data_IF_669325979539
#
_entry.id   IF_669325979539
#
_cell.length_a   1.000
_cell.length_b   1.000
_cell.length_c   1.000
_cell.angle_alpha   90.00
_cell.angle_beta   90.00
_cell.angle_gamma   90.00
#
_symmetry.space_group_name_H-M   'P 1'
#
loop_
_entity.id
_entity.type
_entity.pdbx_description
1 polymer ?
#
# COMPACT_ATOMS: atom_id res chain seq x y z
N UNK A 1 -18.23 27.70 12.84
CA UNK A 1 -18.40 27.10 13.81
C UNK A 1 -17.74 25.31 13.10
N UNK A 2 -16.91 24.73 13.84
CA UNK A 2 -16.90 23.35 13.85
C UNK A 2 -17.53 22.52 14.32
N UNK A 3 -18.71 22.00 13.72
CA UNK A 3 -19.38 20.74 14.95
C UNK A 3 -18.87 19.55 14.97
N UNK A 4 -18.65 18.50 16.20
CA UNK A 4 -18.13 17.33 16.72
C UNK A 4 -19.75 16.61 16.98
N UNK A 5 -19.40 15.65 15.97
CA UNK A 5 -20.30 14.08 16.33
C UNK A 5 -19.92 13.03 16.78
N UNK A 6 -19.77 12.42 17.41
CA UNK A 6 -19.65 10.70 17.67
C UNK A 6 -20.58 9.82 17.03
N UNK A 7 -19.94 8.55 15.95
CA UNK A 7 -20.81 7.71 14.87
C UNK A 7 -20.29 6.50 15.48
N UNK A 8 -21.49 5.80 15.98
CA UNK A 8 -21.31 4.43 16.18
C UNK A 8 -21.98 3.73 14.86
N UNK A 9 -20.94 2.61 14.53
CA UNK A 9 -20.83 2.40 12.89
C UNK A 9 -21.18 0.94 12.92
N UNK A 10 -21.36 0.14 14.41
CA UNK A 10 -22.03 -1.13 14.83
C UNK A 10 -23.31 -1.31 14.41
N UNK A 11 -23.35 -2.37 13.74
CA UNK A 11 -25.12 -2.40 13.22
C UNK A 11 -26.09 -3.04 14.41
N UNK A 12 -25.57 -3.70 15.48
CA UNK A 12 -25.80 -4.63 16.17
C UNK A 12 -26.50 -3.77 17.78
N UNK A 13 -25.56 -2.13 17.47
CA UNK A 13 -25.42 -1.71 18.69
C UNK A 13 -27.25 -0.89 18.54
N UNK A 14 -27.53 -0.99 19.80
CA UNK A 14 -28.87 -0.43 20.49
C UNK A 14 -28.71 0.74 21.51
N UNK A 15 -28.85 2.01 21.12
CA UNK A 15 -28.56 3.14 22.50
C UNK A 15 -30.17 2.80 23.22
N UNK A 16 -30.02 2.59 24.39
CA UNK A 16 -31.41 2.90 25.27
C UNK A 16 -31.35 4.29 25.71
N UNK A 17 -32.58 4.91 25.78
CA UNK A 17 -32.83 6.02 26.90
C UNK A 17 -31.93 7.34 26.09
N UNK A 18 -31.84 7.98 24.94
CA UNK A 18 -30.87 8.61 24.91
C UNK A 18 -31.52 9.93 24.68
N UNK A 19 -31.12 11.51 25.48
CA UNK A 19 -31.66 12.56 25.21
C UNK A 19 -31.33 12.89 23.71
N UNK A 20 -32.52 13.54 23.08
CA UNK A 20 -32.35 14.31 21.89
C UNK A 20 -30.88 15.51 21.29
N UNK A 21 -30.72 16.01 22.55
CA UNK A 21 -29.45 16.62 22.78
C UNK A 21 -27.73 16.16 22.13
N UNK A 22 -27.80 14.41 22.06
CA UNK A 22 -26.83 14.53 22.03
C UNK A 22 -25.95 14.11 21.14
N UNK A 23 -24.69 14.70 20.30
CA UNK A 23 -24.34 14.99 19.80
C UNK A 23 -23.49 13.45 18.77
N UNK A 24 -24.37 12.52 19.19
CA UNK A 24 -24.26 11.37 18.76
C UNK A 24 -25.15 11.26 17.57
N UNK A 25 -24.51 9.99 16.47
CA UNK A 25 -24.98 9.18 14.90
C UNK A 25 -25.14 7.92 15.09
N UNK A 26 -26.28 7.36 15.33
CA UNK A 26 -26.53 5.67 14.88
C UNK A 26 -26.48 5.32 13.79
N UNK A 27 -25.91 4.12 13.54
CA UNK A 27 -25.24 3.54 12.52
C UNK A 27 -27.30 3.59 11.57
N UNK A 28 -28.30 3.58 12.04
CA UNK A 28 -29.29 3.29 11.21
C UNK A 28 -29.91 5.12 10.44
N UNK A 29 -29.15 5.91 11.30
CA UNK A 29 -29.00 7.59 11.05
C UNK A 29 -27.96 7.64 10.32
N UNK A 30 -27.05 7.13 9.98
CA UNK A 30 -25.91 7.39 9.20
C UNK A 30 -25.96 8.24 7.72
N UNK A 31 -27.19 7.55 6.67
CA UNK A 31 -27.29 7.63 5.68
C UNK A 31 -27.93 8.80 5.77
N UNK A 32 -29.09 9.73 6.33
CA UNK A 32 -29.33 10.99 6.82
C UNK A 32 -29.00 12.32 6.97
N UNK A 33 -27.64 11.34 8.07
CA UNK A 33 -26.58 12.65 8.58
C UNK A 33 -25.95 12.98 7.59
N UNK A 34 -25.19 11.99 6.39
CA UNK A 34 -24.72 12.05 5.20
C UNK A 34 -25.28 13.04 4.71
N UNK A 35 -26.22 12.94 4.48
CA UNK A 35 -26.90 13.80 3.28
C UNK A 35 -27.77 15.07 3.99
N UNK A 36 -27.44 15.43 5.28
CA UNK A 36 -27.68 16.39 5.53
C UNK A 36 -25.91 17.41 5.84
N UNK A 37 -25.18 16.82 5.65
CA UNK A 37 -24.14 17.61 5.36
C UNK A 37 -23.89 17.58 4.04
N UNK A 38 -24.35 16.44 3.18
CA UNK A 38 -24.73 16.92 1.67
C UNK A 38 -25.07 18.35 0.94
N UNK A 39 -26.32 18.51 1.66
CA UNK A 39 -27.09 19.45 1.87
C UNK A 39 -26.84 20.92 1.98
N UNK A 40 -26.16 20.85 3.66
CA UNK A 40 -25.34 22.25 3.96
C UNK A 40 -24.20 22.23 3.31
N UNK A 41 -23.35 21.17 2.36
CA UNK A 41 -22.04 21.69 1.64
C UNK A 41 -22.96 22.50 0.72
N UNK A 42 -22.12 24.60 0.69
CA UNK A 42 -22.43 24.78 -0.37
C UNK A 42 -22.52 23.87 -1.97
N UNK A 43 -22.94 23.87 -2.88
CA UNK A 43 -22.76 22.94 -4.41
C UNK A 43 -21.18 23.44 -4.45
N UNK A 44 -20.57 22.81 -4.53
CA UNK A 44 -18.59 23.23 -5.17
C UNK A 44 -18.94 24.49 -6.10
N UNK A 45 -18.98 25.17 -5.57
CA UNK A 45 -18.87 26.74 -6.61
C UNK A 45 -17.50 26.85 -7.23
N UNK A 46 -17.40 28.01 -8.05
CA UNK A 46 -16.46 28.21 -8.34
C UNK A 46 -14.90 28.63 -7.43
N UNK A 47 -15.63 28.77 -5.81
CA UNK A 47 -13.98 29.17 -5.68
C UNK A 47 -13.62 27.76 -5.11
N UNK A 48 -13.67 26.90 -4.57
CA UNK A 48 -12.85 25.73 -4.44
C UNK A 48 -12.16 25.25 -5.61
N UNK A 49 -12.34 25.66 -7.18
CA UNK A 49 -11.78 24.83 -8.06
C UNK A 49 -11.13 26.17 -8.46
N UNK A 50 -11.39 27.61 -8.36
CA UNK A 50 -10.12 28.72 -8.68
C UNK A 50 -9.07 28.36 -7.65
N UNK A 51 -9.23 27.89 -5.99
CA UNK A 51 -8.47 27.54 -5.18
C UNK A 51 -7.27 26.83 -5.52
N UNK A 52 -8.08 25.42 -6.71
CA UNK A 52 -7.78 24.12 -6.67
C UNK A 52 -6.08 24.67 -7.85
N UNK A 53 -7.17 25.59 -8.46
CA UNK A 53 -6.12 25.94 -10.08
C UNK A 53 -5.47 26.82 -9.76
N UNK A 54 -5.71 27.89 -9.00
CA UNK A 54 -4.59 28.54 -8.57
C UNK A 54 -3.12 28.23 -7.50
N UNK A 55 -3.87 26.97 -6.27
CA UNK A 55 -2.74 25.97 -6.33
C UNK A 55 -1.86 25.54 -7.36
N UNK A 56 -2.63 24.77 -8.17
CA UNK A 56 -1.58 24.31 -9.30
C UNK A 56 -0.91 25.82 -10.32
N UNK A 57 -1.52 26.32 -10.30
CA UNK A 57 -0.25 27.70 -10.57
C UNK A 57 1.09 28.22 -10.14
N UNK A 58 0.47 27.77 -8.57
CA UNK A 58 1.33 28.19 -7.95
C UNK A 58 2.51 27.35 -7.29
N UNK A 59 2.04 25.83 -7.57
CA UNK A 59 2.88 24.45 -7.85
C UNK A 59 4.19 24.78 -8.34
N UNK A 60 5.14 24.62 -7.41
CA UNK A 60 6.51 24.36 -8.33
C UNK A 60 6.48 23.42 -9.18
N UNK A 61 7.23 23.56 -10.28
CA UNK A 61 7.05 22.46 -11.08
C UNK A 61 7.98 21.53 -10.96
N UNK A 62 8.89 21.35 -10.25
CA UNK A 62 9.46 20.24 -9.47
C UNK A 62 9.38 20.61 -8.21
N UNK A 63 8.93 19.54 -7.02
CA UNK A 63 9.10 19.72 -5.60
C UNK A 63 9.93 20.28 -4.68
N UNK A 64 10.67 21.08 -4.63
CA UNK A 64 12.49 21.56 -3.80
C UNK A 64 12.68 20.53 -2.61
N UNK A 65 11.60 20.21 -2.41
CA UNK A 65 11.70 19.02 -0.98
C UNK A 65 11.45 17.73 -1.51
N UNK A 66 10.93 17.11 -2.75
CA UNK A 66 11.16 15.67 -3.53
C UNK A 66 12.27 15.33 -3.58
N UNK A 67 12.68 14.46 -2.22
CA UNK A 67 14.16 14.13 -1.98
C UNK A 67 13.59 12.48 -2.88
N UNK A 68 12.61 12.14 -3.54
CA UNK A 68 12.67 11.00 -4.18
C UNK A 68 14.29 10.86 -4.73
N UNK A 69 14.77 9.16 -3.93
CA UNK A 69 16.38 8.50 -3.98
C UNK A 69 16.35 8.37 -5.79
N UNK A 70 17.18 9.13 -6.43
CA UNK A 70 17.57 8.44 -7.97
C UNK A 70 18.15 7.68 -7.93
N UNK A 71 17.51 6.24 -8.19
CA UNK A 71 17.88 5.21 -8.33
C UNK A 71 17.80 4.71 -9.79
N UNK A 72 18.28 3.72 -9.98
CA UNK A 72 18.47 2.35 -11.25
C UNK A 72 18.54 1.11 -10.78
N UNK A 73 17.89 0.45 -11.43
CA UNK A 73 17.82 -1.21 -11.14
C UNK A 73 19.36 -1.38 -10.87
N UNK A 74 20.51 -1.28 -11.78
CA UNK A 74 21.91 -1.60 -11.73
C UNK A 74 22.20 -1.07 -10.62
N UNK A 75 21.72 0.13 -9.67
CA UNK A 75 22.22 0.89 -8.85
C UNK A 75 21.79 0.44 -6.99
N UNK A 76 21.33 -0.80 -7.36
CA UNK A 76 20.34 -1.38 -6.64
C UNK A 76 21.28 -2.80 -6.12
N UNK A 77 21.01 -2.86 -4.66
CA UNK A 77 21.69 -4.46 -4.38
C UNK A 77 20.76 -5.70 -4.50
N UNK A 78 21.03 -7.05 -5.46
CA UNK A 78 20.08 -7.57 -5.67
C UNK A 78 20.00 -9.02 -4.47
N UNK A 79 19.08 -9.33 -4.04
CA UNK A 79 18.53 -10.51 -3.65
C UNK A 79 17.40 -10.02 -2.22
N UNK A 80 17.41 -11.13 -1.73
CA UNK A 80 16.33 -11.28 -0.57
C UNK A 80 16.59 -10.94 0.76
N UNK A 81 16.19 -10.20 1.36
CA UNK A 81 15.85 -9.76 2.70
C UNK A 81 14.76 -10.58 3.36
N UNK A 82 15.10 -10.86 5.11
CA UNK A 82 14.37 -11.08 5.63
C UNK A 82 13.02 -10.48 5.92
N UNK A 83 12.00 -10.76 5.44
CA UNK A 83 10.64 -9.82 5.67
C UNK A 83 10.55 -9.63 7.10
N UNK A 84 10.95 -10.48 8.18
CA UNK A 84 10.69 -9.82 9.41
C UNK A 84 11.71 -9.09 10.28
N UNK A 85 13.17 -9.35 9.94
CA UNK A 85 13.86 -8.25 10.75
C UNK A 85 15.04 -7.10 9.27
N UNK A 86 14.38 -7.64 7.91
CA UNK A 86 15.02 -6.46 7.07
C UNK A 86 16.53 -7.09 6.64
N UNK A 87 17.10 -7.91 7.46
CA UNK A 87 18.74 -8.10 7.68
C UNK A 87 18.56 -9.50 6.24
N UNK A 88 20.00 -9.35 5.69
CA UNK A 88 19.73 -10.27 4.57
C UNK A 88 20.74 -11.58 4.47
N UNK A 89 20.98 -11.91 6.19
CA UNK A 89 21.52 -12.82 6.53
C UNK A 89 20.70 -14.29 6.51
N UNK A 90 20.04 -14.62 5.21
CA UNK A 90 19.42 -15.90 4.51
C UNK A 90 20.62 -17.13 4.49
N UNK A 91 20.26 -18.08 5.00
CA UNK A 91 20.79 -19.39 4.86
C UNK A 91 19.95 -20.30 3.45
N UNK A 92 20.39 -20.36 2.68
CA UNK A 92 19.76 -21.02 1.44
C UNK A 92 19.13 -23.04 2.28
N UNK A 93 18.15 -23.05 2.05
CA UNK A 93 17.56 -24.61 2.56
C UNK A 93 17.18 -24.72 1.13
N UNK A 94 16.91 -26.48 0.50
CA UNK A 94 15.95 -26.80 -0.38
C UNK A 94 15.28 -25.98 -1.09
N UNK A 95 13.95 -26.04 -0.21
CA UNK A 95 12.12 -24.95 -0.18
C UNK A 95 12.14 -23.83 0.04
N UNK A 96 13.47 -23.54 0.98
CA UNK A 96 12.91 -22.45 1.96
C UNK A 96 14.08 -21.60 2.39
N UNK A 97 14.52 -20.28 2.59
CA UNK A 97 14.98 -19.19 3.12
C UNK A 97 15.32 -19.23 4.63
N UNK A 98 15.95 -19.59 5.59
CA UNK A 98 16.16 -18.98 7.14
C UNK A 98 16.69 -17.99 7.08
N UNK A 99 16.52 -17.06 8.19
CA UNK A 99 16.91 -15.74 8.56
C UNK A 99 18.52 -16.00 9.62
N UNK A 100 19.26 -16.30 9.68
CA UNK A 100 20.11 -16.44 10.84
C UNK A 100 20.07 -15.55 11.72
N UNK A 101 19.76 -13.99 11.54
CA UNK A 101 19.78 -12.77 12.77
C UNK A 101 18.37 -13.07 13.50
N UNK A 102 17.46 -13.41 12.55
CA UNK A 102 15.55 -13.32 13.56
C UNK A 102 15.02 -15.05 13.93
N UNK A 103 15.66 -15.41 12.92
CA UNK A 103 15.58 -17.62 12.98
C UNK A 103 13.89 -17.70 11.89
N UNK A 104 13.63 -16.60 11.43
CA UNK A 104 12.11 -16.54 10.71
C UNK A 104 12.98 -17.61 9.12
N UNK A 105 11.65 -18.55 9.28
CA UNK A 105 11.89 -19.15 7.97
C UNK A 105 10.68 -19.15 7.04
N UNK A 106 11.35 -18.85 5.60
CA UNK A 106 9.42 -18.14 4.36
C UNK A 106 10.44 -19.80 3.08
N UNK A 107 9.45 -19.89 2.57
CA UNK A 107 9.20 -20.79 1.46
C UNK A 107 9.92 -19.56 0.27
N UNK A 108 10.79 -20.36 -0.57
CA UNK A 108 11.34 -19.81 -1.62
C UNK A 108 10.37 -19.06 -2.61
N UNK A 109 9.15 -19.86 -2.92
CA UNK A 109 7.80 -19.53 -3.47
C UNK A 109 7.72 -18.05 -2.99
N UNK A 110 7.12 -18.03 -1.52
CA UNK A 110 6.88 -16.66 -0.59
C UNK A 110 7.74 -15.92 -0.99
N UNK A 111 9.04 -15.93 -0.82
CA UNK A 111 9.77 -14.96 -0.81
C UNK A 111 9.88 -14.69 -2.05
N UNK A 112 9.77 -15.13 -3.20
CA UNK A 112 9.91 -14.96 -4.79
C UNK A 112 8.50 -14.01 -4.64
N UNK A 113 7.08 -14.52 -4.27
CA UNK A 113 6.18 -13.47 -4.36
C UNK A 113 6.31 -12.19 -3.97
N UNK A 114 6.72 -11.62 -2.81
CA UNK A 114 7.35 -10.91 -2.30
C UNK A 114 7.92 -10.48 -2.96
N UNK A 115 9.07 -10.58 -3.77
CA UNK A 115 10.24 -9.85 -4.62
C UNK A 115 9.60 -9.69 -5.91
N UNK A 116 7.90 -9.72 -6.31
CA UNK A 116 7.99 -9.27 -7.57
C UNK A 116 7.05 -8.51 -7.17
N UNK A 117 6.45 -8.06 -5.96
CA UNK A 117 5.77 -6.54 -5.51
C UNK A 117 6.91 -5.59 -5.73
N UNK A 118 7.68 -6.25 -4.70
CA UNK A 118 8.91 -5.19 -4.99
C UNK A 118 9.89 -4.54 -6.05
N UNK A 119 9.71 -5.39 -6.61
CA UNK A 119 10.43 -5.45 -8.37
C UNK A 119 9.41 -3.95 -8.54
N UNK A 120 8.11 -4.69 -8.88
CA UNK A 120 6.74 -3.98 -9.72
C UNK A 120 6.37 -2.20 -8.32
N UNK A 121 6.96 -2.36 -7.84
CA UNK A 121 6.78 -0.92 -6.35
C UNK A 121 8.18 -0.24 -7.20
N UNK A 122 9.25 -0.67 -7.28
CA UNK A 122 10.49 0.07 -7.48
C UNK A 122 10.25 0.09 -9.35
N UNK A 123 10.20 -0.33 -9.86
CA UNK A 123 10.41 -0.15 -11.54
C UNK A 123 9.03 -0.61 -12.41
N UNK A 124 8.12 0.49 -12.22
CA UNK A 124 6.58 -0.24 -12.71
C UNK A 124 6.70 -0.03 -14.21
N UNK A 125 7.20 0.41 -15.05
CA UNK A 125 7.20 0.59 -16.38
C UNK A 125 8.35 -0.57 -16.69
N UNK A 126 8.79 -1.23 -16.34
CA UNK A 126 10.13 -1.93 -16.89
C UNK A 126 9.50 -3.65 -17.23
N UNK A 127 9.80 -4.41 -18.14
CA UNK A 127 8.83 -5.26 -18.51
C UNK A 127 9.73 -6.42 -17.31
N UNK A 128 8.59 -7.53 -16.73
CA UNK A 128 9.07 -8.03 -15.70
C UNK A 128 9.39 -9.35 -15.95
N UNK A 129 10.37 -10.25 -16.20
CA UNK A 129 10.80 -12.02 -16.97
C UNK A 129 11.22 -12.87 -16.08
N UNK A 130 11.26 -14.12 -15.95
CA UNK A 130 11.81 -14.87 -14.53
C UNK A 130 13.35 -14.78 -15.17
N UNK A 131 13.89 -14.24 -15.66
CA UNK A 131 15.23 -13.97 -15.67
C UNK A 131 15.78 -12.70 -14.82
N UNK A 132 15.22 -11.80 -14.98
CA UNK A 132 15.17 -10.72 -14.57
C UNK A 132 14.98 -10.76 -13.00
N UNK A 133 14.06 -12.07 -12.35
CA UNK A 133 13.65 -11.86 -11.38
C UNK A 133 13.97 -12.83 -10.40
N UNK A 134 14.83 -13.48 -11.52
CA UNK A 134 16.04 -14.45 -10.57
C UNK A 134 17.17 -13.54 -10.12
N UNK A 135 17.68 -13.08 -10.93
CA UNK A 135 18.96 -11.92 -11.16
C UNK A 135 18.58 -11.07 -9.71
N UNK A 136 17.16 -10.32 -9.41
CA UNK A 136 16.40 -9.68 -8.59
C UNK A 136 16.62 -10.52 -6.84
N UNK A 137 16.19 -11.78 -7.14
CA UNK A 137 16.42 -12.73 -6.24
C UNK A 137 17.60 -12.79 -5.67
N UNK A 138 19.25 -12.44 -5.98
CA UNK A 138 20.11 -12.48 -5.99
C UNK A 138 20.75 -14.25 -6.18
N UNK A 139 19.93 -14.52 -6.92
CA UNK A 139 20.41 -15.81 -7.97
C UNK A 139 20.65 -16.87 -6.86
N UNK A 140 19.59 -16.55 -5.62
CA UNK A 140 19.39 -17.77 -4.51
C UNK A 140 18.09 -18.93 -4.83
N UNK A 141 17.57 -18.33 -6.02
CA UNK A 141 16.21 -18.92 -6.72
C UNK A 141 16.78 -19.99 -7.78
N UNK A 142 16.08 -20.73 -8.20
CA UNK A 142 16.04 -21.49 -9.69
C UNK A 142 15.43 -20.79 -10.64
N UNK A 143 15.55 -20.49 -12.04
CA UNK A 143 14.94 -19.93 -13.22
C UNK A 143 13.63 -20.89 -13.47
N UNK A 144 13.65 -22.17 -13.11
CA UNK A 144 12.07 -23.33 -13.37
C UNK A 144 10.93 -22.26 -12.28
N UNK A 145 11.37 -21.72 -10.95
CA UNK A 145 11.00 -21.70 -9.91
C UNK A 145 9.95 -20.29 -9.94
N UNK A 146 11.25 -19.49 -10.52
CA UNK A 146 10.88 -18.01 -10.74
C UNK A 146 9.72 -17.94 -11.80
N UNK A 147 9.67 -19.10 -12.92
CA UNK A 147 9.04 -18.93 -14.05
C UNK A 147 7.61 -19.34 -13.56
N UNK A 148 7.19 -20.81 -12.83
CA UNK A 148 6.30 -21.34 -12.17
C UNK A 148 5.71 -20.22 -11.62
N UNK A 149 5.97 -19.43 -10.42
CA UNK A 149 5.93 -18.57 -9.36
C UNK A 149 5.29 -17.03 -10.27
N UNK A 150 5.87 -16.82 -10.99
CA UNK A 150 5.70 -15.97 -12.12
C UNK A 150 4.54 -15.64 -13.00
N UNK A 151 3.98 -16.77 -13.06
CA UNK A 151 2.88 -17.73 -14.24
C UNK A 151 1.95 -17.82 -13.58
N UNK A 152 1.86 -17.88 -11.52
CA UNK A 152 1.02 -18.46 -11.17
C UNK A 152 0.40 -17.04 -10.49
N UNK A 153 1.33 -16.30 -10.63
CA UNK A 153 1.16 -14.58 -10.11
C UNK A 153 0.01 -13.61 -10.76
N UNK A 154 0.29 -13.88 -12.21
CA UNK A 154 -0.05 -13.32 -13.31
C UNK A 154 -1.55 -14.00 -13.30
N UNK A 155 -1.86 -15.13 -12.61
CA UNK A 155 -3.29 -15.66 -12.88
C UNK A 155 -3.89 -15.59 -12.48
N UNK A 156 -3.46 -14.85 -10.65
CA UNK A 156 -3.92 -14.60 -9.63
C UNK A 156 -4.96 -12.75 -9.70
N UNK A 157 -4.16 -12.11 -9.89
CA UNK A 157 -3.63 -10.64 -10.36
C UNK A 157 -4.22 -10.64 -12.03
#
# INVERSE_FOLDING_TARGET
LIEKKLIFINPEFTLYGNQPDLPIVLRSQLNEYLKSIESQADPLQNYPHQVAAYLEKIKLAQNPYEKTPKYSYEMLDKGILCKSCGENHLREGHRSLLCSSCGLSETKSSAIERMIEEYRLLFPDRKFTPTILKEWCGNVVSLDLCGRVLRKYLRSN
#
